data_IF_619330858591
#
_entry.id   IF_619330858591
#
_cell.length_a   1.000
_cell.length_b   1.000
_cell.length_c   1.000
_cell.angle_alpha   90.00
_cell.angle_beta   90.00
_cell.angle_gamma   90.00
#
_symmetry.space_group_name_H-M   'P 1'
#
loop_
_entity.id
_entity.type
_entity.pdbx_description
1 polymer ?
#
# COMPACT_ATOMS: atom_id res chain seq x y z
N UNK A 1 -11.34 10.10 25.98
CA UNK A 1 -10.61 10.23 24.90
C UNK A 1 -10.20 9.27 23.52
N UNK A 2 -11.31 9.43 22.73
CA UNK A 2 -11.11 8.03 21.70
C UNK A 2 -10.23 8.23 20.64
N UNK A 3 -9.04 7.96 20.84
CA UNK A 3 -8.17 8.03 19.93
C UNK A 3 -8.68 6.32 18.57
N UNK A 4 -8.60 6.98 17.44
CA UNK A 4 -8.82 6.15 16.47
C UNK A 4 -8.39 5.44 15.94
N UNK A 5 -8.60 4.10 16.20
CA UNK A 5 -8.00 3.11 15.72
C UNK A 5 -7.66 3.10 14.00
N UNK A 6 -6.42 3.88 13.25
CA UNK A 6 -6.64 3.69 12.40
C UNK A 6 -5.21 2.56 11.68
N UNK A 7 -5.26 1.25 12.53
CA UNK A 7 -4.90 -0.27 12.21
C UNK A 7 -5.61 -0.64 10.86
N UNK A 8 -4.98 -0.20 9.65
CA UNK A 8 -5.50 -1.04 8.66
C UNK A 8 -5.00 -2.32 8.50
N UNK A 9 -5.66 -3.16 8.38
CA UNK A 9 -5.77 -4.57 8.54
C UNK A 9 -4.34 -4.76 7.83
N UNK A 10 -3.51 -5.91 8.29
CA UNK A 10 -2.51 -6.22 7.65
C UNK A 10 -2.71 -7.71 7.75
N UNK A 11 -4.07 -8.29 7.27
CA UNK A 11 -4.73 -9.35 7.01
C UNK A 11 -3.79 -10.57 6.58
N UNK A 12 -2.49 -11.58 7.43
CA UNK A 12 -1.71 -12.18 7.26
C UNK A 12 -2.54 -13.07 6.20
N UNK A 13 -1.66 -13.64 4.68
CA UNK A 13 -1.47 -14.83 4.19
C UNK A 13 -1.13 -14.54 2.83
N UNK A 14 0.08 -14.59 2.03
CA UNK A 14 0.62 -15.13 0.94
C UNK A 14 -0.14 -14.25 -0.86
N UNK A 15 -0.28 -13.27 -0.56
CA UNK A 15 0.24 -12.75 -1.80
C UNK A 15 0.79 -10.96 -1.01
N UNK A 16 0.52 -10.55 0.19
CA UNK A 16 0.46 -9.58 0.25
C UNK A 16 2.22 -8.84 0.62
N UNK A 17 2.99 -9.07 0.11
CA UNK A 17 4.27 -8.68 -0.40
C UNK A 17 4.20 -7.49 -1.34
N UNK A 18 3.66 -7.34 -2.17
CA UNK A 18 3.72 -6.42 -3.04
C UNK A 18 2.96 -5.19 -3.17
N UNK A 19 1.94 -5.65 -2.36
CA UNK A 19 1.24 -4.35 -1.03
C UNK A 19 1.98 -3.88 -0.16
N UNK A 20 2.90 -4.48 0.65
CA UNK A 20 3.98 -4.17 1.44
C UNK A 20 5.27 -3.53 0.67
N UNK A 21 5.60 -3.45 -0.17
CA UNK A 21 6.28 -3.31 -1.47
C UNK A 21 5.65 -1.53 -1.86
N UNK A 22 4.76 -1.93 -2.22
CA UNK A 22 4.45 -0.28 -2.91
C UNK A 22 4.33 0.50 -1.83
N UNK A 23 3.61 0.36 -0.69
CA UNK A 23 3.29 1.01 0.33
C UNK A 23 4.80 1.61 0.77
N UNK A 24 5.93 0.78 1.19
CA UNK A 24 6.96 1.26 1.41
C UNK A 24 7.74 2.55 0.29
N UNK A 25 7.61 2.20 -1.04
CA UNK A 25 7.97 3.13 -2.10
C UNK A 25 6.83 3.93 -1.95
N UNK A 26 5.69 4.06 -1.77
CA UNK A 26 5.01 5.25 -1.96
C UNK A 26 5.16 5.96 -0.75
N UNK A 27 5.37 5.30 0.33
CA UNK A 27 5.93 6.67 1.47
C UNK A 27 6.94 7.22 1.01
N UNK A 28 8.21 6.52 0.92
CA UNK A 28 9.62 7.19 -0.17
C UNK A 28 9.36 8.11 -0.51
N UNK A 29 8.58 8.21 -1.83
CA UNK A 29 8.13 8.94 -2.77
C UNK A 29 7.34 9.96 -1.99
N UNK A 30 6.04 9.84 -1.61
CA UNK A 30 5.30 10.46 -1.22
C UNK A 30 6.41 11.75 0.15
N UNK A 31 7.26 11.05 0.74
CA UNK A 31 8.12 12.06 1.84
C UNK A 31 9.44 12.76 1.22
N UNK A 32 9.69 12.58 -0.34
CA UNK A 32 10.33 13.22 -1.36
C UNK A 32 9.59 14.15 -1.44
N UNK A 33 8.22 14.18 -2.07
CA UNK A 33 6.79 15.31 -2.26
C UNK A 33 6.64 16.37 -0.99
N UNK A 34 7.04 15.77 0.12
CA UNK A 34 6.17 16.48 1.12
C UNK A 34 4.88 15.91 1.31
N UNK A 35 4.49 15.24 0.66
CA UNK A 35 3.17 14.71 0.31
C UNK A 35 2.86 13.28 1.09
N UNK A 36 2.93 12.68 1.74
CA UNK A 36 3.13 11.39 2.21
C UNK A 36 1.88 10.64 1.86
N UNK A 37 1.04 11.63 1.66
CA UNK A 37 -0.51 11.21 1.92
C UNK A 37 -0.69 10.94 -0.01
N UNK A 38 -0.74 11.53 -0.75
CA UNK A 38 -0.43 10.90 -2.18
C UNK A 38 0.52 9.56 -2.52
N UNK A 39 1.77 10.23 -2.33
CA UNK A 39 2.71 8.63 -1.90
C UNK A 39 2.04 7.23 -1.26
N UNK A 40 1.04 7.48 -0.75
CA UNK A 40 0.82 5.95 0.22
C UNK A 40 -0.24 6.09 -0.85
N UNK A 41 -1.25 6.46 -1.26
CA UNK A 41 -2.50 6.36 -2.47
C UNK A 41 -1.66 5.71 -3.65
N UNK A 42 -1.13 6.33 -4.48
CA UNK A 42 -0.20 5.94 -5.47
C UNK A 42 0.25 4.67 -5.10
N UNK A 43 0.95 4.35 -4.22
CA UNK A 43 2.24 3.31 -3.88
C UNK A 43 0.93 1.94 -3.35
N UNK A 44 -0.46 2.38 -2.80
CA UNK A 44 -0.93 1.12 -2.80
C UNK A 44 -1.65 1.05 -3.90
N UNK A 45 -2.26 1.73 -4.89
CA UNK A 45 -2.91 1.96 -6.01
C UNK A 45 -1.94 0.39 -7.04
N UNK A 46 -0.75 1.23 -7.16
CA UNK A 46 -0.04 0.32 -7.82
C UNK A 46 -0.01 -1.35 -7.57
N UNK A 47 0.28 -1.42 -6.14
CA UNK A 47 0.42 -2.82 -5.55
C UNK A 47 -0.13 -3.56 -5.65
N UNK A 48 -2.08 -2.88 -5.93
CA UNK A 48 -2.96 -3.48 -6.14
C UNK A 48 -3.18 -3.84 -7.04
N UNK A 49 -2.61 -2.58 -7.62
CA UNK A 49 -3.45 -3.54 -9.68
C UNK A 49 -2.29 -4.01 -10.19
N UNK A 50 -1.53 -4.25 -9.61
CA UNK A 50 -0.44 -5.30 -10.02
C UNK A 50 -0.36 -6.33 -9.71
N UNK A 51 -1.13 -6.51 -7.88
CA UNK A 51 -1.32 -7.80 -7.83
C UNK A 51 -2.50 -8.35 -8.43
N UNK A 52 -3.57 -7.25 -8.64
CA UNK A 52 -5.17 -8.11 -9.73
C UNK A 52 -4.38 -8.06 -10.90
N UNK A 53 -3.70 -7.83 -11.94
CA UNK A 53 -3.17 -8.44 -12.94
C UNK A 53 -2.90 -9.22 -13.05
N UNK A 54 -1.84 -9.97 -11.70
CA UNK A 54 -1.31 -11.11 -11.65
C UNK A 54 -2.20 -12.03 -11.29
N UNK A 55 -2.98 -12.05 -10.63
CA UNK A 55 -3.95 -12.57 -10.09
C UNK A 55 -5.14 -13.45 -11.43
N UNK A 56 -5.21 -12.69 -12.57
CA UNK A 56 -5.68 -12.92 -13.61
C UNK A 56 -4.78 -13.41 -14.84
N UNK A 57 -3.74 -14.00 -14.36
CA UNK A 57 -3.08 -14.83 -15.28
C UNK A 57 -2.88 -16.35 -14.98
N UNK A 58 -3.76 -16.68 -13.49
CA UNK A 58 -3.45 -17.80 -13.22
C UNK A 58 -4.80 -17.80 -12.85
#
# INVERSE_FOLDING_TARGET
MKITSNQKKIKNKNPDYYIGVGLCFGVAFGALYDNVGLGIALGLVFGIAYQENLKKKY
#
